data_IF_279840840165
#
_entry.id   IF_279840840165
#
_cell.length_a   1.000
_cell.length_b   1.000
_cell.length_c   1.000
_cell.angle_alpha   90.00
_cell.angle_beta   90.00
_cell.angle_gamma   90.00
#
_symmetry.space_group_name_H-M   'P 1'
#
loop_
_entity.id
_entity.type
_entity.pdbx_description
1 polymer ?
#
# COMPACT_ATOMS: atom_id res chain seq x y z
N UNK A 1 -3.69 -18.38 2.12
CA UNK A 1 -2.54 -17.45 2.78
C UNK A 1 -1.42 -17.05 1.22
N UNK A 2 -0.55 -16.58 1.63
CA UNK A 2 0.04 -15.41 0.97
C UNK A 2 1.46 -16.18 1.48
N UNK A 3 2.17 -17.49 0.67
CA UNK A 3 3.02 -18.12 1.43
C UNK A 3 4.14 -17.95 0.67
N UNK A 4 4.71 -16.54 1.16
CA UNK A 4 6.03 -16.32 0.73
C UNK A 4 7.28 -16.97 1.58
N UNK A 5 8.16 -17.06 1.19
CA UNK A 5 9.77 -17.36 2.28
C UNK A 5 9.55 -16.58 3.10
N UNK A 6 10.59 -17.27 4.47
CA UNK A 6 10.15 -16.17 6.01
C UNK A 6 11.65 -15.26 5.88
N UNK A 7 12.25 -15.07 4.43
CA UNK A 7 13.71 -14.13 4.50
C UNK A 7 12.89 -13.05 4.02
N UNK A 8 11.60 -13.35 2.92
CA UNK A 8 10.53 -12.00 2.06
C UNK A 8 10.11 -10.76 3.02
N UNK A 9 10.48 -9.38 2.46
CA UNK A 9 9.86 -8.48 2.81
C UNK A 9 9.03 -8.00 2.04
N UNK A 10 8.06 -7.55 2.17
CA UNK A 10 7.00 -6.73 1.33
C UNK A 10 7.55 -5.03 1.69
N UNK A 11 7.42 -4.32 0.46
CA UNK A 11 7.24 -2.86 0.18
C UNK A 11 6.14 -2.28 -0.03
N UNK A 12 5.11 -1.79 0.52
CA UNK A 12 4.19 -0.83 -0.21
C UNK A 12 4.40 0.81 -0.23
N UNK A 13 4.35 1.02 -1.43
CA UNK A 13 4.76 2.12 -2.35
C UNK A 13 3.55 3.03 -2.70
N UNK A 14 3.29 4.34 -2.72
CA UNK A 14 2.96 5.01 -3.46
C UNK A 14 3.82 6.79 -3.98
N UNK A 15 2.80 7.21 -3.88
CA UNK A 15 3.32 8.93 -4.67
C UNK A 15 3.77 9.88 -3.43
N UNK A 16 3.32 9.29 -2.44
CA UNK A 16 3.35 10.23 -1.39
C UNK A 16 2.44 11.44 -1.24
N UNK A 17 2.20 12.43 0.14
CA UNK A 17 1.08 13.11 0.04
C UNK A 17 2.02 14.14 1.06
N UNK A 18 1.47 15.20 0.36
CA UNK A 18 2.14 16.59 1.31
C UNK A 18 1.31 16.72 2.85
N UNK A 19 -0.13 15.95 2.72
CA UNK A 19 -0.98 15.62 3.54
C UNK A 19 -0.19 14.65 4.47
N UNK A 20 0.39 14.52 5.65
CA UNK A 20 0.48 13.77 6.66
C UNK A 20 -0.52 12.68 7.02
N UNK A 21 -1.77 12.90 7.14
CA UNK A 21 -3.25 12.12 6.91
C UNK A 21 -2.71 11.20 5.82
N UNK A 22 -2.81 11.81 4.45
CA UNK A 22 -2.71 10.54 3.79
C UNK A 22 -1.21 9.63 3.46
N UNK A 23 -0.62 9.83 4.03
CA UNK A 23 0.88 9.36 4.35
C UNK A 23 0.27 8.17 5.36
N UNK A 24 -0.35 8.31 6.51
CA UNK A 24 -0.48 7.62 7.43
C UNK A 24 -1.39 6.33 7.52
N UNK A 25 -2.59 6.74 5.98
CA UNK A 25 -2.74 5.73 5.25
C UNK A 25 -2.59 4.63 4.53
N UNK A 26 -1.09 4.92 4.40
CA UNK A 26 -0.52 3.59 3.52
C UNK A 26 0.32 2.95 4.77
N UNK A 27 0.54 3.75 5.67
CA UNK A 27 1.09 2.90 6.80
C UNK A 27 0.33 1.70 7.77
N UNK A 28 -1.38 2.33 8.20
CA UNK A 28 -2.40 1.31 7.88
C UNK A 28 -2.58 0.67 7.00
N UNK A 29 -2.69 0.47 5.36
CA UNK A 29 -2.34 -0.42 4.74
C UNK A 29 -1.36 -1.37 5.06
N UNK A 30 -0.02 -0.52 5.06
CA UNK A 30 0.87 -1.63 5.11
C UNK A 30 0.81 -2.88 6.71
N UNK A 31 0.17 -2.05 7.71
CA UNK A 31 -0.14 -2.87 8.82
C UNK A 31 -0.84 -3.73 8.52
N UNK A 32 -2.30 -3.08 7.75
CA UNK A 32 -3.18 -3.95 7.74
C UNK A 32 -3.03 -5.25 7.10
N UNK A 33 -1.98 -5.32 5.99
CA UNK A 33 -1.58 -6.12 4.90
C UNK A 33 -0.35 -7.21 5.79
N UNK A 34 0.33 -6.65 6.76
CA UNK A 34 0.92 -7.79 7.62
C UNK A 34 0.13 -8.61 8.41
N UNK A 35 -0.56 -8.23 8.86
CA UNK A 35 -1.72 -9.07 9.85
C UNK A 35 -2.25 -10.52 8.78
N UNK A 36 -3.19 -9.57 7.73
CA UNK A 36 -3.83 -10.58 6.74
C UNK A 36 -2.97 -11.09 6.39
N UNK A 37 -1.87 -11.20 5.75
CA UNK A 37 -0.81 -12.19 5.16
C UNK A 37 0.06 -12.57 6.03
N UNK A 38 0.23 -12.70 7.71
CA UNK A 38 1.08 -13.10 8.41
C UNK A 38 2.19 -12.43 7.97
N UNK A 39 3.02 -11.54 7.18
CA UNK A 39 3.94 -11.13 6.52
C UNK A 39 5.11 -10.40 7.70
N UNK A 40 6.26 -10.67 7.97
CA UNK A 40 6.46 -10.27 9.25
C UNK A 40 7.71 -8.88 8.82
N UNK A 41 7.99 -8.59 7.56
CA UNK A 41 8.53 -7.38 7.20
C UNK A 41 7.67 -7.17 6.36
N UNK A 42 6.66 -6.07 6.08
CA UNK A 42 6.28 -5.14 5.62
C UNK A 42 6.46 -3.68 6.02
N UNK A 43 6.87 -3.01 4.90
CA UNK A 43 7.12 -1.23 5.44
C UNK A 43 6.65 -0.58 4.33
N UNK A 44 5.78 0.67 4.74
CA UNK A 44 5.74 1.42 3.82
C UNK A 44 6.63 2.40 3.00
N UNK A 45 6.54 2.99 1.58
CA UNK A 45 7.31 3.72 1.04
C UNK A 45 6.65 4.78 0.32
N UNK A 46 7.30 5.83 0.18
CA UNK A 46 6.73 7.35 -0.78
C UNK A 46 7.95 7.19 -1.89
N UNK A 47 7.29 7.99 -3.32
CA UNK A 47 8.50 7.86 -4.23
C UNK A 47 9.00 9.31 -4.00
N UNK A 48 8.49 10.27 -3.37
CA UNK A 48 8.59 11.71 -3.81
C UNK A 48 8.64 12.41 -2.34
N UNK A 49 6.93 12.67 -2.33
CA UNK A 49 6.40 13.34 -1.75
C UNK A 49 6.11 13.59 -0.13
N UNK A 50 6.88 12.29 0.43
CA UNK A 50 7.23 11.84 2.10
C UNK A 50 7.84 11.22 1.84
N UNK A 51 8.54 10.84 3.70
CA UNK A 51 9.43 9.91 3.77
C UNK A 51 9.08 8.92 4.61
N UNK A 52 8.68 7.96 5.11
CA UNK A 52 10.28 7.13 3.95
C UNK A 52 9.95 6.71 2.54
N UNK A 53 11.67 6.87 2.16
CA UNK A 53 11.61 6.61 0.47
C UNK A 53 11.86 5.57 0.14
N UNK A 54 11.79 4.91 -1.06
CA UNK A 54 11.97 3.76 -1.68
C UNK A 54 13.26 2.94 -1.16
N UNK A 55 14.23 3.32 -0.84
CA UNK A 55 15.71 3.37 -0.11
C UNK A 55 16.08 3.03 0.73
N UNK A 56 15.18 4.34 1.89
CA UNK A 56 14.64 3.78 3.71
C UNK A 56 14.48 2.73 3.84
N UNK A 57 13.38 2.12 2.83
CA UNK A 57 12.57 1.09 3.33
C UNK A 57 13.31 0.01 3.08
N UNK A 58 13.91 -0.17 2.06
CA UNK A 58 14.48 -1.51 1.36
C UNK A 58 15.98 -1.63 2.24
N UNK A 59 16.50 -0.30 2.88
CA UNK A 59 17.36 -0.52 3.66
C UNK A 59 17.04 -1.25 4.78
N UNK A 60 15.91 -0.47 5.43
CA UNK A 60 15.06 -1.05 6.83
C UNK A 60 14.49 -2.50 6.59
N UNK A 61 14.11 -3.29 5.43
CA UNK A 61 13.80 -4.57 5.45
C UNK A 61 14.79 -5.60 5.38
N UNK A 62 16.48 -4.71 4.53
CA UNK A 62 17.37 -5.46 4.77
C UNK A 62 18.04 -6.04 6.00
N UNK A 63 17.82 -4.53 6.92
CA UNK A 63 17.94 -4.19 8.41
C UNK A 63 17.33 -5.66 8.82
N UNK A 64 16.21 -5.96 9.03
CA UNK A 64 15.63 -6.88 9.18
C UNK A 64 15.66 -8.17 9.27
N UNK A 65 16.91 -8.46 7.89
CA UNK A 65 16.86 -9.89 7.86
C UNK A 65 16.48 -10.25 6.28
N UNK A 66 15.83 -9.51 5.84
CA UNK A 66 14.88 -9.38 4.49
C UNK A 66 16.48 -10.20 3.24
N UNK A 67 16.03 -11.19 2.30
CA UNK A 67 16.94 -11.65 1.53
C UNK A 67 16.49 -11.45 -0.08
N UNK A 68 14.83 -11.32 0.32
CA UNK A 68 14.00 -10.91 -0.61
C UNK A 68 13.29 -9.66 -0.57
N UNK A 69 12.91 -8.78 -1.41
CA UNK A 69 12.01 -7.63 -1.20
C UNK A 69 10.67 -7.39 -2.21
N UNK A 70 9.73 -7.81 -1.89
CA UNK A 70 8.42 -7.96 -3.22
C UNK A 70 7.73 -6.57 -2.74
N UNK A 71 8.13 -5.44 -3.77
CA UNK A 71 7.28 -3.86 -3.90
C UNK A 71 6.20 -4.46 -4.72
N UNK A 72 5.32 -3.61 -3.83
CA UNK A 72 3.60 -3.70 -4.28
C UNK A 72 3.53 -1.84 -4.20
N UNK A 73 3.17 -1.26 -5.65
CA UNK A 73 2.66 0.05 -6.16
C UNK A 73 1.22 -0.12 -5.42
N UNK A 74 1.02 0.34 -4.59
CA UNK A 74 -0.41 0.96 -4.19
C UNK A 74 -1.38 1.88 -5.16
N UNK A 75 -1.25 1.37 -6.67
CA UNK A 75 -1.85 2.29 -7.62
C UNK A 75 -3.70 1.58 -7.78
N UNK A 76 -4.16 2.35 -8.22
CA UNK A 76 -5.27 1.81 -8.79
C UNK A 76 -5.42 1.33 -10.30
N UNK A 77 -4.70 2.06 -10.53
CA UNK A 77 -4.38 2.10 -12.31
C UNK A 77 -2.96 1.52 -12.10
N UNK A 78 -2.78 1.31 -13.91
CA UNK A 78 -1.34 1.08 -14.31
C UNK A 78 -0.90 2.31 -14.88
N UNK A 79 0.33 2.86 -14.91
CA UNK A 79 1.11 4.03 -15.48
C UNK A 79 2.18 3.94 -15.65
N UNK A 80 2.93 5.36 -15.56
CA UNK A 80 4.32 6.04 -16.15
C UNK A 80 5.15 5.13 -14.92
N UNK A 81 4.46 5.93 -13.33
CA UNK A 81 4.94 5.60 -12.21
C UNK A 81 5.37 4.05 -11.84
N UNK A 82 4.28 2.99 -12.30
CA UNK A 82 4.90 1.94 -12.20
C UNK A 82 5.20 1.37 -13.42
N UNK A 83 5.40 1.66 -14.37
CA UNK A 83 6.26 0.95 -15.87
C UNK A 83 8.03 1.55 -15.15
N UNK A 84 8.12 2.66 -14.94
CA UNK A 84 9.26 3.23 -14.74
C UNK A 84 9.63 3.60 -13.88
N UNK A 85 9.36 4.40 -12.87
CA UNK A 85 9.91 5.35 -11.86
C UNK A 85 10.37 3.95 -11.11
N UNK A 86 9.12 3.38 -10.70
CA UNK A 86 9.48 2.40 -9.70
C UNK A 86 10.65 1.52 -9.75
N UNK A 87 10.70 0.08 -10.84
CA UNK A 87 11.57 -0.15 -11.28
C UNK A 87 13.11 0.37 -11.41
N UNK A 88 13.27 1.49 -11.38
CA UNK A 88 14.19 2.54 -11.59
C UNK A 88 14.34 2.95 -9.80
N UNK A 89 13.85 3.26 -9.53
CA UNK A 89 14.24 3.44 -7.71
C UNK A 89 14.46 1.85 -7.32
N UNK A 90 13.83 1.12 -7.43
CA UNK A 90 14.39 -0.17 -6.61
C UNK A 90 15.75 -0.75 -7.38
N UNK A 91 15.90 -0.66 -8.34
CA UNK A 91 17.08 -0.78 -8.80
C UNK A 91 17.82 -0.10 -8.08
N UNK A 92 17.76 1.55 -8.09
CA UNK A 92 19.10 2.00 -7.07
C UNK A 92 19.36 1.93 -6.03
N UNK A 93 18.04 1.43 -5.03
CA UNK A 93 18.12 1.10 -3.61
C UNK A 93 19.16 -0.15 -3.88
N UNK A 94 18.39 -1.10 -4.60
CA UNK A 94 19.20 -2.45 -4.36
C UNK A 94 20.84 -2.65 -4.88
N UNK A 95 21.20 -1.63 -5.28
CA UNK A 95 22.97 -1.16 -5.83
C UNK A 95 23.31 -1.60 -4.30
N UNK A 96 23.02 -0.96 -3.46
CA UNK A 96 24.12 -0.76 -1.93
C UNK A 96 23.61 -2.43 -1.15
N UNK A 97 23.08 -2.95 -1.79
CA UNK A 97 22.42 -4.46 -1.31
C UNK A 97 22.82 -6.31 -1.84
N UNK A 98 24.12 -6.20 -2.30
CA UNK A 98 24.40 -7.02 -3.71
C UNK A 98 23.77 -8.57 -3.38
N UNK A 99 24.13 -8.69 -2.02
CA UNK A 99 23.01 -10.05 -1.68
C UNK A 99 21.43 -10.79 -1.36
N UNK A 100 20.56 -8.87 -1.98
CA UNK A 100 19.19 -9.03 -1.93
C UNK A 100 18.67 -9.35 -3.10
N UNK A 101 17.37 -9.96 -3.41
CA UNK A 101 16.63 -9.54 -4.85
C UNK A 101 15.97 -8.72 -4.49
N UNK A 102 14.77 -8.44 -5.42
CA UNK A 102 13.42 -7.94 -5.62
C UNK A 102 12.51 -8.02 -6.60
N UNK A 103 11.34 -7.99 -6.66
CA UNK A 103 10.58 -7.55 -7.57
C UNK A 103 9.76 -6.55 -7.17
N UNK A 104 9.72 -6.00 -8.49
CA UNK A 104 8.24 -4.87 -8.75
C UNK A 104 7.18 -6.02 -9.37
N UNK A 105 5.66 -5.85 -8.34
CA UNK A 105 4.88 -6.32 -8.68
C UNK A 105 3.73 -5.65 -9.56
N UNK A 106 2.76 -6.07 -10.28
CA UNK A 106 1.67 -5.44 -10.89
C UNK A 106 0.62 -4.41 -9.81
N UNK A 107 0.53 -2.88 -9.98
CA UNK A 107 -0.49 -2.40 -8.83
C UNK A 107 -1.55 -3.01 -8.87
N UNK A 108 -2.51 -2.73 -7.72
CA UNK A 108 -3.66 -3.02 -7.70
C UNK A 108 -4.55 -3.14 -9.00
N UNK A 109 -4.45 -2.12 -9.62
CA UNK A 109 -5.04 -2.24 -11.26
C UNK A 109 -6.72 -2.71 -11.29
N UNK A 110 -6.63 -3.38 -12.22
CA UNK A 110 -8.23 -4.19 -12.19
C UNK A 110 -8.50 -5.51 -11.71
N UNK A 111 -9.02 -5.60 -10.38
CA UNK A 111 -8.88 -6.81 -9.89
C UNK A 111 -10.60 -7.17 -9.18
N UNK A 112 -10.85 -8.63 -9.21
CA UNK A 112 -12.18 -8.72 -9.72
C UNK A 112 -12.57 -8.44 -7.87
N UNK A 113 -12.01 -8.21 -6.33
CA UNK A 113 -12.36 -7.59 -5.33
C UNK A 113 -12.48 -6.04 -5.48
N UNK A 114 -12.59 -5.42 -6.66
CA UNK A 114 -12.64 -3.89 -6.45
C UNK A 114 -14.19 -3.88 -6.10
N UNK A 115 -15.24 -4.74 -7.53
CA UNK A 115 -16.27 -4.69 -7.09
C UNK A 115 -17.04 -4.67 -5.98
N UNK A 116 -16.26 -5.97 -5.39
CA UNK A 116 -16.67 -6.56 -3.82
C UNK A 116 -16.42 -4.98 -2.61
N UNK A 117 -15.56 -4.25 -2.94
CA UNK A 117 -15.50 -3.19 -2.30
C UNK A 117 -16.20 -1.83 -2.11
N UNK A 118 -16.04 -1.68 -3.60
CA UNK A 118 -17.23 -0.81 -4.27
C UNK A 118 -18.53 -1.29 -3.79
N UNK A 119 -19.18 -2.69 -3.71
CA UNK A 119 -20.39 -2.97 -3.11
C UNK A 119 -20.57 -2.60 -1.49
N UNK A 120 -19.57 -3.18 -0.99
CA UNK A 120 -19.29 -2.94 0.76
C UNK A 120 -19.81 -1.46 0.76
N UNK A 121 -18.41 -0.73 0.32
CA UNK A 121 -18.87 0.83 0.47
C UNK A 121 -19.98 1.09 0.23
N UNK A 122 -20.73 1.33 -0.58
CA UNK A 122 -22.18 1.84 -1.12
C UNK A 122 -23.16 1.48 -0.59
N UNK A 123 -23.35 -0.02 0.14
CA UNK A 123 -24.24 -0.23 0.81
C UNK A 123 -23.86 0.39 2.24
N UNK A 124 -22.93 0.02 3.31
CA UNK A 124 -22.49 0.75 4.05
C UNK A 124 -23.21 2.79 3.75
N UNK A 125 -22.37 2.84 3.17
CA UNK A 125 -23.33 4.38 3.07
C UNK A 125 -24.19 4.73 2.82
N UNK A 126 -25.39 3.83 1.91
CA UNK A 126 -26.51 3.62 1.67
C UNK A 126 -27.36 3.69 2.77
N UNK A 127 -26.91 2.62 3.93
CA UNK A 127 -27.55 2.10 4.80
C UNK A 127 -27.26 3.81 6.36
N UNK A 128 -26.27 4.48 5.99
CA UNK A 128 -25.68 5.45 7.04
C UNK A 128 -27.01 6.76 6.05
N UNK A 129 -26.85 6.99 4.92
CA UNK A 129 -27.93 7.85 4.17
C UNK A 129 -29.48 7.61 4.76
N UNK A 130 -29.74 6.38 4.99
CA UNK A 130 -31.27 6.05 5.31
C UNK A 130 -31.62 5.82 6.43
N UNK A 131 -30.64 6.15 7.42
CA UNK A 131 -30.67 6.10 9.15
C UNK A 131 -30.25 4.54 10.10
N UNK A 132 -29.88 3.34 8.92
CA UNK A 132 -30.04 2.28 9.53
C UNK A 132 -28.27 1.97 9.90
N UNK A 133 -27.58 2.95 9.90
CA UNK A 133 -25.93 2.35 10.73
C UNK A 133 -25.23 3.96 10.36
N UNK A 134 -24.04 3.92 11.25
CA UNK A 134 -23.31 4.86 11.76
C UNK A 134 -22.49 5.27 10.60
N UNK A 135 -21.78 6.37 10.47
CA UNK A 135 -20.67 6.95 9.38
C UNK A 135 -19.47 6.00 9.41
N UNK A 136 -19.17 5.49 8.57
CA UNK A 136 -18.30 4.98 8.51
C UNK A 136 -16.68 5.89 8.67
N UNK A 137 -15.60 5.04 8.77
CA UNK A 137 -13.89 5.27 8.85
C UNK A 137 -13.78 6.66 8.23
N UNK A 138 -14.07 7.05 6.32
CA UNK A 138 -13.83 7.81 6.11
C UNK A 138 -14.75 9.02 6.01
N UNK A 139 -15.80 8.71 6.50
CA UNK A 139 -17.19 9.45 6.20
C UNK A 139 -17.00 10.36 7.56
N UNK A 140 -16.36 9.83 8.66
CA UNK A 140 -16.10 10.89 9.92
C UNK A 140 -16.23 12.18 9.43
N UNK A 141 -14.95 12.57 8.98
CA UNK A 141 -14.15 13.60 8.83
C UNK A 141 -15.69 15.23 7.63
N UNK A 142 -15.85 13.89 6.96
CA UNK A 142 -17.08 14.75 6.29
C UNK A 142 -18.87 14.92 6.97
N UNK A 143 -19.44 15.65 6.17
CA UNK A 143 -21.04 15.67 7.01
C UNK A 143 -21.89 14.29 6.58
N UNK A 144 -21.49 13.32 6.37
CA UNK A 144 -21.37 12.19 6.04
C UNK A 144 -22.20 11.90 4.94
N UNK A 145 -22.64 9.91 4.59
CA UNK A 145 -23.28 9.99 3.16
C UNK A 145 -24.43 10.01 3.76
N UNK A 146 -25.71 10.98 2.30
CA UNK A 146 -26.60 11.39 2.53
C UNK A 146 -27.21 11.83 1.34
N UNK A 147 -28.59 11.70 1.05
CA UNK A 147 -29.39 12.13 -0.31
C UNK A 147 -28.99 13.52 -0.24
N UNK A 148 -29.65 13.96 -1.62
CA UNK A 148 -29.54 15.93 -1.73
C UNK A 148 -30.40 15.72 -2.21
#
# INVERSE_FOLDING_TARGET
MLNLPSDTAVIVIDHGSRRAESNRLLESVADMFAEAASCPIVEPAHMELAEPSLATAFAECVRRGAKRIVIFPYFLAPGRHWNEDIPRLAAEAARSHPGVTYLVTAPIGLHTLMAEIMQQRIEHCWEQATGANDRCDICQSNNGCRFR
#
